data_IF_829101744184
#
_entry.id   IF_829101744184
#
_cell.length_a   1.000
_cell.length_b   1.000
_cell.length_c   1.000
_cell.angle_alpha   90.00
_cell.angle_beta   90.00
_cell.angle_gamma   90.00
#
_symmetry.space_group_name_H-M   'P 1'
#
loop_
_entity.id
_entity.type
_entity.pdbx_description
1 polymer ?
#
# COMPACT_ATOMS: atom_id res chain seq x y z
N UNK A 1 -22.65 -0.09 10.71
CA UNK A 1 -22.16 -0.83 10.04
C UNK A 1 -20.94 0.46 9.19
N UNK A 2 -19.54 0.28 9.40
CA UNK A 2 -18.12 1.25 8.72
C UNK A 2 -18.72 1.21 7.38
N UNK A 3 -18.28 2.14 7.06
CA UNK A 3 -17.83 2.26 5.40
C UNK A 3 -16.16 2.28 4.88
N UNK A 4 -16.06 1.79 4.11
CA UNK A 4 -14.42 1.29 3.62
C UNK A 4 -14.49 2.58 2.26
N UNK A 5 -13.38 3.49 2.38
CA UNK A 5 -13.30 4.45 1.16
C UNK A 5 -12.14 3.87 0.47
N UNK A 6 -12.36 3.54 -0.51
CA UNK A 6 -11.71 2.97 -2.02
C UNK A 6 -11.53 3.30 -2.82
N UNK A 7 -10.38 4.22 -3.25
CA UNK A 7 -9.84 4.46 -4.81
C UNK A 7 -9.64 3.70 -6.45
N UNK A 8 -9.56 2.78 -5.82
CA UNK A 8 -9.04 1.95 -6.88
C UNK A 8 -9.64 0.44 -6.63
N UNK A 9 -9.85 -0.40 -7.67
CA UNK A 9 -10.08 -1.95 -7.57
C UNK A 9 -9.28 -2.32 -8.47
N UNK A 10 -7.85 -3.02 -8.80
CA UNK A 10 -7.35 -3.72 -9.83
C UNK A 10 -6.97 -4.94 -9.30
N UNK A 11 -7.86 -5.87 -11.20
CA UNK A 11 -8.45 -6.65 -11.15
C UNK A 11 -6.83 -7.99 -12.01
N UNK A 12 -6.58 -9.15 -11.72
CA UNK A 12 -5.65 -9.89 -12.33
C UNK A 12 -3.90 -9.18 -12.18
N UNK A 13 -4.08 -8.99 -10.76
CA UNK A 13 -2.26 -8.06 -10.40
C UNK A 13 -1.75 -9.25 -10.22
N UNK A 14 -0.49 -9.52 -10.82
CA UNK A 14 0.61 -10.53 -10.46
C UNK A 14 1.90 -10.19 -9.38
N UNK A 15 2.25 -8.70 -8.92
CA UNK A 15 2.92 -8.64 -8.54
C UNK A 15 2.89 -8.00 -7.32
N UNK A 16 1.49 -8.24 -6.61
CA UNK A 16 0.69 -8.00 -5.62
C UNK A 16 0.64 -8.65 -4.53
N UNK A 17 1.15 -10.55 -4.99
CA UNK A 17 0.82 -11.38 -3.51
C UNK A 17 1.15 -12.79 -4.85
N UNK A 18 1.19 -13.84 -3.73
CA UNK A 18 1.34 -15.26 -4.42
C UNK A 18 0.06 -15.47 -5.54
N UNK A 19 0.29 -16.12 -6.63
CA UNK A 19 -0.83 -15.85 -8.02
C UNK A 19 -1.62 -14.80 -8.32
N UNK A 20 -2.70 -15.18 -9.07
CA UNK A 20 -3.69 -13.67 -9.87
C UNK A 20 -4.55 -13.29 -8.36
N UNK A 21 -4.28 -11.99 -8.58
CA UNK A 21 -5.13 -11.44 -7.88
C UNK A 21 -5.67 -10.29 -7.83
N UNK A 22 -6.82 -9.91 -7.04
CA UNK A 22 -7.56 -8.66 -6.91
C UNK A 22 -6.70 -7.51 -5.51
N UNK A 23 -6.05 -6.15 -6.61
CA UNK A 23 -6.14 -5.42 -5.16
C UNK A 23 -6.73 -4.55 -5.50
N UNK A 24 -6.91 -4.06 -3.97
CA UNK A 24 -8.11 -3.52 -3.44
C UNK A 24 -7.46 -2.03 -3.16
N UNK A 25 -7.03 -0.79 -3.33
CA UNK A 25 -6.47 0.14 -3.13
C UNK A 25 -7.42 1.82 -2.04
N UNK A 26 -6.98 1.51 -0.60
CA UNK A 26 -7.88 2.23 0.68
C UNK A 26 -7.04 3.63 0.41
N UNK A 27 -8.55 4.38 0.82
CA UNK A 27 -7.76 5.88 0.80
C UNK A 27 -7.55 6.37 2.23
N UNK A 28 -6.69 7.19 2.62
CA UNK A 28 -6.47 7.77 4.00
C UNK A 28 -4.51 6.89 4.17
N UNK A 29 -3.84 7.78 4.51
CA UNK A 29 -2.43 7.31 4.94
C UNK A 29 -1.64 8.27 5.34
N UNK A 30 -1.33 7.72 7.16
CA UNK A 30 -1.10 8.32 8.17
C UNK A 30 0.64 9.31 7.51
N UNK A 31 1.26 8.82 6.72
CA UNK A 31 2.44 8.98 6.11
C UNK A 31 2.29 9.95 5.12
N UNK A 32 3.49 10.93 4.60
CA UNK A 32 3.56 11.77 3.62
C UNK A 32 5.06 11.87 2.82
N UNK A 33 5.09 10.30 2.71
CA UNK A 33 6.51 10.00 1.57
C UNK A 33 6.37 11.07 0.32
N UNK A 34 7.66 11.62 0.67
CA UNK A 34 7.81 12.19 -0.48
C UNK A 34 8.01 12.05 -2.10
N UNK A 35 8.07 10.77 -1.92
CA UNK A 35 7.91 9.40 -3.67
C UNK A 35 6.54 9.12 -3.50
N UNK A 36 5.67 9.24 -3.31
CA UNK A 36 4.31 8.72 -3.20
C UNK A 36 4.11 8.47 -4.37
N UNK A 37 3.86 7.08 -4.92
CA UNK A 37 2.95 6.81 -5.97
C UNK A 37 1.54 6.95 -5.99
N UNK A 38 0.87 6.96 -5.15
CA UNK A 38 -0.59 6.75 -4.87
C UNK A 38 -1.12 8.17 -4.18
N UNK A 39 -0.40 9.77 -4.50
CA UNK A 39 -0.86 11.13 -3.96
C UNK A 39 -2.31 10.58 -3.82
N UNK A 40 -2.68 10.13 -4.56
CA UNK A 40 -4.79 10.20 -4.49
C UNK A 40 -5.22 8.85 -3.23
N UNK A 41 -4.63 8.24 -2.77
CA UNK A 41 -4.40 7.52 -1.49
C UNK A 41 -4.04 7.98 -0.26
N UNK A 42 -3.82 9.26 -0.29
CA UNK A 42 -2.83 9.84 0.82
C UNK A 42 -4.16 10.42 1.78
N UNK A 43 -4.50 10.90 1.29
CA UNK A 43 -6.27 12.38 1.90
C UNK A 43 -7.28 11.06 1.92
N UNK A 44 -7.83 11.36 3.25
CA UNK A 44 -9.30 9.90 3.47
C UNK A 44 -10.52 10.46 2.75
N UNK A 45 -10.27 11.69 2.23
CA UNK A 45 -11.35 12.58 1.07
C UNK A 45 -11.51 11.83 -0.18
N UNK A 46 -12.80 12.02 -0.67
CA UNK A 46 -12.89 11.92 -2.07
C UNK A 46 -12.59 13.27 -3.18
N UNK A 47 -11.18 12.65 -3.67
CA UNK A 47 -10.73 13.66 -4.66
C UNK A 47 -10.72 13.86 -6.09
N UNK A 48 -10.68 14.58 -6.75
CA UNK A 48 -11.00 14.35 -8.30
C UNK A 48 -9.91 15.27 -9.35
N UNK A 49 -8.91 13.65 -9.40
CA UNK A 49 -8.13 14.22 -10.43
C UNK A 49 -8.25 15.04 -11.79
N UNK A 50 -8.02 15.79 -11.84
CA UNK A 50 -8.33 16.80 -12.92
C UNK A 50 -7.09 16.72 -14.35
N UNK A 51 -7.77 16.34 -15.84
CA UNK A 51 -7.07 16.09 -16.86
C UNK A 51 -7.41 16.92 -17.71
N UNK A 52 -6.17 18.28 -17.67
CA UNK A 52 -6.65 19.31 -18.98
C UNK A 52 -6.26 18.64 -20.00
N UNK A 53 -6.89 19.80 -21.11
CA UNK A 53 -6.90 19.78 -22.55
C UNK A 53 -5.02 19.22 -22.95
N UNK A 54 -5.19 18.18 -23.43
CA UNK A 54 -4.06 17.14 -24.36
C UNK A 54 -3.71 18.29 -25.22
N UNK A 55 -2.73 18.81 -25.60
CA UNK A 55 -2.80 19.40 -27.11
C UNK A 55 -2.38 17.89 -28.37
N UNK A 56 -3.69 17.54 -28.49
CA UNK A 56 -3.47 17.00 -30.23
C UNK A 56 -4.06 15.15 -29.64
N UNK A 57 -4.74 15.29 -28.42
CA UNK A 57 -5.15 13.96 -28.13
C UNK A 57 -6.81 14.79 -27.61
N UNK A 58 -7.81 13.60 -27.91
CA UNK A 58 -9.10 13.70 -27.11
C UNK A 58 -9.19 14.06 -25.36
N UNK A 59 -9.69 14.69 -25.38
CA UNK A 59 -9.81 15.32 -23.67
C UNK A 59 -10.27 14.34 -22.59
N UNK A 60 -9.23 14.15 -21.57
CA UNK A 60 -9.48 12.76 -20.77
C UNK A 60 -10.43 12.98 -19.31
N UNK A 61 -11.84 12.55 -19.54
CA UNK A 61 -12.45 12.86 -17.88
C UNK A 61 -11.61 13.18 -17.03
N UNK A 62 -12.21 13.80 -16.49
CA UNK A 62 -12.07 14.02 -14.64
C UNK A 62 -12.30 12.43 -14.32
N UNK A 63 -11.29 11.93 -13.22
CA UNK A 63 -11.34 10.93 -12.42
C UNK A 63 -11.98 11.11 -10.99
N UNK A 64 -13.01 10.70 -10.52
CA UNK A 64 -13.14 10.78 -8.99
C UNK A 64 -12.20 9.33 -8.68
N UNK A 65 -11.76 10.08 -7.09
CA UNK A 65 -10.74 9.11 -6.63
C UNK A 65 -10.81 9.20 -5.26
N UNK A 66 -12.25 7.83 -4.87
CA UNK A 66 -12.44 7.14 -3.50
C UNK A 66 -13.92 7.13 -3.97
N UNK A 67 -14.53 5.96 -3.31
CA UNK A 67 -16.03 5.13 -3.43
C UNK A 67 -15.95 5.00 -2.06
N UNK A 68 -17.02 5.45 -1.32
CA UNK A 68 -17.54 4.34 -0.33
C UNK A 68 -18.24 2.97 -0.30
N UNK A 69 -17.83 2.19 0.62
CA UNK A 69 -18.18 0.84 0.20
C UNK A 69 -18.54 0.17 1.40
N UNK A 70 -20.24 -0.28 1.76
CA UNK A 70 -20.00 -1.16 3.17
C UNK A 70 -19.01 -2.52 2.73
N UNK A 71 -18.80 -3.27 3.88
CA UNK A 71 -18.34 -4.67 3.85
C UNK A 71 -18.67 -5.42 2.79
N UNK A 72 -20.01 -5.46 2.88
CA UNK A 72 -20.46 -6.46 2.11
C UNK A 72 -20.81 -6.39 0.43
N UNK A 73 -20.49 -4.83 0.21
CA UNK A 73 -20.68 -5.16 -1.33
C UNK A 73 -19.55 -4.90 -1.85
N UNK A 74 -18.16 -4.33 -0.94
CA UNK A 74 -16.91 -4.54 -1.44
C UNK A 74 -16.54 -6.00 -1.72
N UNK A 75 -17.34 -7.18 -0.18
CA UNK A 75 -16.98 -8.49 -0.57
C UNK A 75 -17.59 -9.24 -1.79
N UNK A 76 -18.72 -8.66 -2.17
CA UNK A 76 -19.46 -9.06 -3.44
C UNK A 76 -18.57 -9.11 -4.73
N UNK A 77 -18.24 -7.53 -4.58
CA UNK A 77 -17.32 -7.36 -5.97
C UNK A 77 -16.25 -8.24 -5.90
N UNK A 78 -15.20 -8.45 -4.78
CA UNK A 78 -13.70 -8.89 -4.96
C UNK A 78 -14.07 -10.66 -5.25
N UNK A 79 -15.80 -10.78 -4.80
CA UNK A 79 -15.88 -12.17 -5.05
C UNK A 79 -16.01 -12.80 -6.75
N UNK A 80 -16.17 -11.90 -7.15
CA UNK A 80 -16.38 -11.87 -8.85
C UNK A 80 -15.62 -12.92 -9.43
N UNK A 81 -14.10 -12.74 -9.35
CA UNK A 81 -13.26 -13.23 -9.85
C UNK A 81 -12.51 -14.59 -8.99
N UNK A 82 -12.97 -15.08 -7.54
CA UNK A 82 -12.83 -15.90 -6.68
C UNK A 82 -12.58 -17.14 -7.50
N UNK A 83 -12.53 -17.71 -8.44
CA UNK A 83 -12.52 -19.21 -8.95
C UNK A 83 -11.30 -18.79 -9.57
N UNK A 84 -10.78 -17.41 -10.35
CA UNK A 84 -9.54 -17.84 -11.23
C UNK A 84 -8.50 -17.37 -10.37
N UNK A 85 -8.29 -16.72 -9.00
CA UNK A 85 -8.17 -16.42 -7.64
C UNK A 85 -7.60 -17.75 -7.25
N UNK A 86 -8.57 -18.61 -6.90
CA UNK A 86 -8.23 -20.02 -6.08
C UNK A 86 -7.70 -20.75 -7.58
N UNK A 87 -7.83 -20.87 -8.66
CA UNK A 87 -7.18 -21.62 -9.22
C UNK A 87 -5.64 -21.44 -9.73
N UNK A 88 -5.21 -20.29 -9.33
CA UNK A 88 -3.87 -19.32 -9.53
C UNK A 88 -3.06 -19.62 -7.91
N UNK A 89 -3.90 -20.00 -7.06
CA UNK A 89 -3.04 -19.62 -5.50
C UNK A 89 -3.16 -18.06 -5.27
N UNK A 90 -4.07 -17.18 -5.93
CA UNK A 90 -3.97 -15.95 -5.81
C UNK A 90 -4.83 -15.96 -4.59
N UNK A 91 -5.71 -14.12 -4.89
CA UNK A 91 -6.77 -13.99 -3.45
C UNK A 91 -6.81 -12.31 -3.98
N UNK A 92 -6.77 -11.74 -2.43
CA UNK A 92 -7.08 -10.73 -2.95
C UNK A 92 -6.14 -9.67 -1.93
N UNK A 93 -5.24 -8.65 -2.61
CA UNK A 93 -4.46 -7.49 -1.57
C UNK A 93 -4.57 -6.26 -1.45
N UNK A 94 -4.71 -6.32 -0.02
CA UNK A 94 -5.21 -4.62 0.71
C UNK A 94 -3.75 -3.94 0.55
N UNK A 95 -3.83 -2.77 -0.44
CA UNK A 95 -3.22 -1.75 -0.46
C UNK A 95 -3.45 -0.36 -0.45
N UNK A 96 -2.88 0.63 -1.39
CA UNK A 96 -3.73 2.15 -1.34
C UNK A 96 -2.50 3.26 -0.73
N UNK A 97 -3.33 3.82 0.17
CA UNK A 97 -2.59 4.55 0.92
C UNK A 97 -1.82 4.30 2.45
N UNK A 98 -2.75 3.57 3.34
CA UNK A 98 -2.46 2.61 4.42
C UNK A 98 -3.78 1.91 4.66
N UNK A 99 -3.73 0.70 4.30
CA UNK A 99 -4.93 -0.41 4.83
C UNK A 99 -5.32 -0.17 6.34
N UNK A 100 -4.16 -0.09 7.37
CA UNK A 100 -4.83 0.16 8.58
C UNK A 100 -5.13 1.16 8.94
N UNK A 101 -4.88 2.37 8.25
CA UNK A 101 -5.74 3.92 8.59
C UNK A 101 -7.22 3.09 8.81
N UNK A 102 -7.71 2.21 7.94
CA UNK A 102 -9.20 1.79 8.10
C UNK A 102 -9.60 0.55 8.74
N UNK A 103 -9.06 -0.21 9.77
CA UNK A 103 -8.75 -1.29 10.53
C UNK A 103 -10.22 -1.72 10.98
N UNK A 104 -11.04 -0.69 11.35
CA UNK A 104 -12.32 -1.11 11.94
C UNK A 104 -13.20 -1.88 10.74
N UNK A 105 -13.04 -1.35 9.27
CA UNK A 105 -13.58 -1.72 8.28
C UNK A 105 -13.18 -3.03 7.97
N UNK A 106 -11.67 -2.98 7.63
CA UNK A 106 -10.73 -4.39 6.95
C UNK A 106 -11.49 -5.59 8.68
N UNK A 107 -11.61 -5.17 9.68
CA UNK A 107 -11.65 -6.18 10.68
C UNK A 107 -13.36 -6.48 10.40
N UNK A 108 -14.17 -5.91 9.15
CA UNK A 108 -15.54 -6.18 9.05
C UNK A 108 -15.42 -7.15 7.66
N UNK A 109 -14.27 -6.66 6.75
CA UNK A 109 -14.50 -6.96 5.80
C UNK A 109 -13.72 -9.01 5.50
N UNK A 110 -12.49 -8.61 6.20
CA UNK A 110 -11.79 -10.16 6.56
C UNK A 110 -12.18 -11.09 6.68
N UNK A 111 -13.77 -10.81 7.54
CA UNK A 111 -14.12 -12.83 7.35
C UNK A 111 -15.08 -13.04 6.83
N UNK A 112 -15.74 -11.88 5.67
CA UNK A 112 -16.65 -12.04 4.68
C UNK A 112 -15.78 -12.96 3.43
N UNK A 113 -14.88 -12.63 3.10
CA UNK A 113 -13.46 -13.08 1.96
C UNK A 113 -13.12 -14.53 2.75
N UNK A 114 -13.00 -14.58 3.90
CA UNK A 114 -12.38 -15.66 4.58
C UNK A 114 -13.31 -16.38 4.55
N UNK A 115 -14.48 -16.38 5.02
CA UNK A 115 -15.43 -17.17 5.12
C UNK A 115 -15.94 -17.88 3.51
N UNK A 116 -15.16 -17.43 2.39
CA UNK A 116 -15.17 -17.74 0.85
C UNK A 116 -13.94 -18.64 0.83
N UNK A 117 -13.02 -18.72 1.69
CA UNK A 117 -11.87 -19.49 0.89
C UNK A 117 -10.68 -18.72 -0.11
N UNK A 118 -10.87 -17.33 0.40
CA UNK A 118 -9.86 -16.56 -0.05
C UNK A 118 -8.78 -16.26 0.41
N UNK A 119 -7.61 -16.12 -0.09
CA UNK A 119 -6.03 -15.84 0.49
C UNK A 119 -6.19 -14.32 0.49
N UNK A 120 -5.91 -13.79 1.54
CA UNK A 120 -5.48 -12.13 2.27
C UNK A 120 -4.16 -12.12 2.52
N UNK A 121 -3.77 -11.23 1.31
CA UNK A 121 -2.47 -9.90 1.67
C UNK A 121 -2.62 -9.27 1.68
N UNK A 122 -1.55 -8.55 2.71
CA UNK A 122 -1.71 -6.65 2.96
C UNK A 122 -0.35 -6.27 2.72
N UNK A 123 -0.28 -5.50 1.87
CA UNK A 123 1.05 -4.09 1.98
C UNK A 123 0.26 -3.23 2.43
N UNK A 124 1.68 -3.17 3.67
CA UNK A 124 1.12 -2.17 4.63
C UNK A 124 3.00 -1.37 4.68
N UNK A 125 2.53 -0.03 5.54
CA UNK A 125 3.58 0.87 6.14
C UNK A 125 4.02 0.29 7.45
N UNK A 126 2.93 -0.48 7.46
CA UNK A 126 3.04 -0.52 9.55
C UNK A 126 2.95 0.28 10.28
N UNK A 127 2.76 1.98 9.64
CA UNK A 127 2.77 2.68 10.76
C UNK A 127 0.90 2.87 11.42
N UNK A 128 0.72 2.20 12.03
CA UNK A 128 -0.31 2.02 13.22
C UNK A 128 -0.39 1.71 14.25
N UNK A 129 -0.86 2.09 15.40
CA UNK A 129 -0.75 1.52 16.58
C UNK A 129 -0.57 0.06 16.91
N UNK A 130 0.57 -0.32 17.48
CA UNK A 130 0.36 -2.08 17.90
C UNK A 130 -0.70 -2.74 17.97
N UNK A 131 -1.37 -2.08 18.32
CA UNK A 131 -2.73 -3.13 19.00
C UNK A 131 -3.88 -3.64 17.42
N UNK A 132 -3.95 -2.35 16.71
CA UNK A 132 -4.43 -1.88 15.20
C UNK A 132 -3.60 -2.81 13.90
N UNK A 133 -2.55 -3.05 13.95
CA UNK A 133 -1.11 -3.49 13.46
C UNK A 133 -1.60 -5.05 13.49
N UNK A 134 -1.41 -5.34 15.01
CA UNK A 134 -2.04 -7.12 15.22
C UNK A 134 -3.08 -7.56 15.22
N UNK A 135 -4.23 -6.68 15.66
CA UNK A 135 -5.27 -6.98 15.11
C UNK A 135 -6.50 -7.39 13.18
N UNK A 136 -5.42 -6.72 12.78
CA UNK A 136 -5.74 -7.10 11.63
C UNK A 136 -4.78 -7.89 10.93
N UNK A 137 -3.52 -7.98 11.22
CA UNK A 137 -2.66 -8.65 10.79
C UNK A 137 -2.87 -10.17 10.92
N UNK A 138 -2.83 -10.44 12.17
CA UNK A 138 -3.06 -11.64 13.11
C UNK A 138 -4.13 -12.64 12.02
N UNK A 139 -4.82 -11.76 11.03
CA UNK A 139 -5.64 -12.65 9.72
C UNK A 139 -5.77 -12.44 8.50
N UNK A 140 -4.30 -12.27 8.38
CA UNK A 140 -3.76 -11.99 6.56
C UNK A 140 -2.91 -13.12 6.84
N UNK A 141 -3.08 -14.09 5.53
CA UNK A 141 -2.14 -15.00 4.98
C UNK A 141 -0.99 -14.64 4.70
N UNK A 142 -0.45 -13.65 3.88
CA UNK A 142 0.78 -12.91 3.72
C UNK A 142 0.79 -11.24 3.78
N UNK A 143 2.05 -11.02 4.06
CA UNK A 143 2.45 -9.54 4.45
C UNK A 143 3.56 -8.91 3.60
N UNK A 144 3.32 -8.10 2.52
CA UNK A 144 4.28 -7.13 2.35
C UNK A 144 4.59 -6.06 3.14
N UNK A 145 5.76 -5.98 4.13
CA UNK A 145 5.33 -5.29 4.82
C UNK A 145 6.90 -4.09 4.49
N UNK A 146 6.43 -3.11 4.47
CA UNK A 146 7.42 -1.60 3.63
C UNK A 146 8.30 -1.12 4.88
N UNK A 147 9.63 -1.27 4.63
CA UNK A 147 10.87 -0.74 5.08
C UNK A 147 11.51 0.47 4.10
N UNK A 148 10.93 1.66 4.60
CA UNK A 148 11.76 2.76 3.69
C UNK A 148 12.57 3.11 4.26
N UNK A 149 12.92 3.66 5.61
CA UNK A 149 14.47 3.50 6.25
C UNK A 149 14.88 3.05 7.09
N UNK A 150 15.76 2.92 7.45
CA UNK A 150 16.75 2.44 8.88
C UNK A 150 16.46 3.69 9.90
N UNK A 151 16.68 4.57 9.52
CA UNK A 151 17.96 6.02 9.94
C UNK A 151 16.41 6.67 10.33
N UNK A 152 16.19 7.14 12.15
CA UNK A 152 14.75 8.15 12.55
C UNK A 152 14.82 9.00 11.86
N UNK A 153 16.04 10.13 11.73
CA UNK A 153 15.53 11.43 11.16
C UNK A 153 15.55 11.53 10.28
N UNK A 154 16.21 10.62 8.91
CA UNK A 154 15.72 10.66 7.51
C UNK A 154 14.20 9.49 7.24
N UNK A 155 13.97 9.00 8.53
CA UNK A 155 12.78 8.45 7.96
C UNK A 155 11.51 9.42 8.47
N UNK A 156 12.05 10.04 9.09
CA UNK A 156 11.21 11.69 9.41
C UNK A 156 10.92 12.61 8.67
N UNK A 157 12.17 12.58 8.24
CA UNK A 157 12.25 14.02 7.16
C UNK A 157 11.35 13.35 5.94
N UNK A 158 11.92 12.41 5.34
CA UNK A 158 11.18 12.04 4.44
C UNK A 158 9.57 11.25 4.36
N UNK A 159 9.16 10.80 5.34
CA UNK A 159 7.84 10.18 5.22
C UNK A 159 6.57 11.30 6.39
N UNK A 160 7.42 12.05 6.92
CA UNK A 160 6.69 12.49 8.49
C UNK A 160 6.60 11.76 9.70
N UNK A 161 6.79 10.37 9.46
CA UNK A 161 6.39 9.45 10.59
C UNK A 161 7.65 9.22 11.25
N UNK A 162 7.33 8.07 12.38
CA UNK A 162 8.08 7.76 13.54
C UNK A 162 8.98 6.73 13.28
N UNK A 163 9.61 5.99 12.99
CA UNK A 163 10.34 4.88 12.77
C UNK A 163 10.15 3.95 13.95
N UNK A 164 10.01 4.55 15.02
CA UNK A 164 9.90 3.28 16.06
C UNK A 164 8.83 2.99 16.21
N UNK A 165 7.42 3.55 15.75
CA UNK A 165 6.27 2.60 15.44
C UNK A 165 6.06 1.69 14.30
N UNK A 166 7.11 1.69 13.53
CA UNK A 166 6.91 0.52 12.33
C UNK A 166 8.29 -0.11 12.71
N UNK A 167 8.90 -0.22 13.08
CA UNK A 167 10.23 -1.17 13.91
C UNK A 167 9.21 -2.01 14.54
N UNK A 168 8.57 -1.98 15.97
CA UNK A 168 7.95 -2.16 16.68
C UNK A 168 6.82 -3.53 16.17
N UNK A 169 5.74 -2.85 15.01
CA UNK A 169 4.89 -3.42 14.32
C UNK A 169 5.76 -5.07 13.63
N UNK A 170 7.06 -4.42 13.00
CA UNK A 170 8.24 -5.56 12.24
C UNK A 170 8.69 -6.31 13.55
N UNK A 171 8.54 -6.05 14.28
CA UNK A 171 9.06 -6.78 15.85
C UNK A 171 8.46 -7.77 15.81
N UNK A 172 7.59 -7.78 16.36
CA UNK A 172 6.23 -8.17 16.33
C UNK A 172 5.79 -9.26 15.29
N UNK A 173 5.80 -8.50 14.02
CA UNK A 173 5.70 -9.74 12.60
C UNK A 173 6.34 -10.92 12.39
N UNK A 174 8.12 -10.41 13.13
CA UNK A 174 8.77 -11.90 13.08
C UNK A 174 8.59 -12.66 13.79
N UNK A 175 7.97 -12.27 15.24
CA UNK A 175 7.52 -13.14 16.17
C UNK A 175 6.40 -13.92 15.57
N UNK A 176 5.53 -13.35 14.98
CA UNK A 176 3.64 -14.01 14.75
C UNK A 176 3.71 -15.21 13.87
N UNK A 177 4.71 -15.52 13.16
CA UNK A 177 4.52 -16.82 12.04
C UNK A 177 3.56 -16.76 10.96
N UNK A 178 3.26 -15.37 10.43
CA UNK A 178 2.90 -14.75 9.37
C UNK A 178 3.83 -14.68 8.39
N UNK A 179 3.91 -15.62 6.99
CA UNK A 179 4.77 -15.21 5.97
C UNK A 179 4.71 -13.74 5.63
N UNK A 180 5.99 -13.12 5.50
CA UNK A 180 5.94 -11.72 4.89
C UNK A 180 7.60 -11.42 4.37
N UNK A 181 7.12 -10.77 2.78
CA UNK A 181 8.27 -9.83 2.45
C UNK A 181 8.43 -8.52 2.56
N UNK A 182 9.98 -8.10 3.28
CA UNK A 182 10.18 -7.23 3.17
C UNK A 182 10.02 -5.83 1.92
N UNK A 183 9.74 -4.89 1.76
CA UNK A 183 9.76 -3.97 0.75
C UNK A 183 10.22 -2.92 0.68
N UNK A 184 11.40 -2.73 -0.08
CA UNK A 184 12.07 -1.23 0.30
C UNK A 184 12.25 -0.57 -1.12
N UNK A 185 11.46 0.84 -1.24
CA UNK A 185 11.43 1.44 -2.19
C UNK A 185 12.89 2.17 -2.32
N UNK A 186 13.80 1.92 -3.76
CA UNK A 186 14.64 2.09 -3.66
C UNK A 186 14.92 3.58 -4.48
N UNK A 187 15.42 4.86 -3.52
CA UNK A 187 15.03 6.03 -4.05
C UNK A 187 16.46 6.87 -3.89
N UNK A 188 16.78 7.49 -5.32
CA UNK A 188 17.95 8.11 -5.49
C UNK A 188 17.91 9.21 -4.72
N UNK A 189 19.26 9.38 -3.99
CA UNK A 189 19.68 10.23 -2.78
C UNK A 189 19.05 10.46 -1.88
N UNK A 190 18.44 9.16 -1.37
CA UNK A 190 17.59 9.02 0.01
C UNK A 190 18.34 7.93 0.71
N UNK A 191 17.55 6.66 -0.35
CA UNK A 191 18.60 5.20 0.13
C UNK A 191 18.57 3.75 -0.80
N UNK A 192 18.96 4.91 -2.18
CA UNK A 192 19.61 4.14 -3.05
C UNK A 192 21.14 4.17 -3.03
N UNK A 193 21.91 3.50 -1.90
CA UNK A 193 23.26 3.23 -2.12
C UNK A 193 23.58 1.72 -1.89
N UNK A 194 24.88 1.48 -2.12
CA UNK A 194 25.48 -0.01 -1.63
C UNK A 194 25.13 -0.28 -0.04
N UNK A 195 25.67 0.87 0.60
CA UNK A 195 25.74 0.98 2.04
C UNK A 195 24.28 0.99 2.56
N UNK A 196 23.11 1.45 1.98
CA UNK A 196 21.93 0.86 2.45
C UNK A 196 21.35 0.28 1.78
N UNK A 197 21.24 -0.74 0.98
CA UNK A 197 21.10 -1.91 0.56
C UNK A 197 21.95 -2.76 1.62
N UNK A 198 23.17 -2.91 1.38
CA UNK A 198 23.79 -4.18 3.13
C UNK A 198 23.06 -3.84 3.92
N UNK A 199 22.51 -2.62 4.86
CA UNK A 199 22.10 -2.02 6.05
C UNK A 199 20.68 -2.64 5.75
N UNK A 200 20.04 -2.78 4.78
CA UNK A 200 18.81 -2.96 4.80
C UNK A 200 18.66 -4.76 4.35
N UNK A 201 19.97 -5.65 3.86
CA UNK A 201 19.80 -6.82 3.90
C UNK A 201 20.31 -7.59 5.48
N UNK A 202 21.11 -6.78 5.74
CA UNK A 202 21.49 -7.07 7.47
C UNK A 202 20.05 -7.17 8.40
N UNK A 203 19.33 -5.72 7.84
CA UNK A 203 17.92 -5.63 9.32
C UNK A 203 17.33 -6.88 8.51
N UNK A 204 16.99 -7.55 7.53
CA UNK A 204 16.01 -8.43 6.98
C UNK A 204 16.60 -9.93 7.72
N UNK A 205 17.52 -9.74 8.26
CA UNK A 205 18.13 -10.94 9.45
C UNK A 205 17.26 -12.76 8.69
N UNK A 206 17.50 -12.64 7.31
CA UNK A 206 17.07 -13.72 6.63
C UNK A 206 15.83 -14.03 6.07
N UNK A 207 14.95 -12.86 6.34
CA UNK A 207 13.67 -12.77 5.27
C UNK A 207 14.07 -12.04 4.43
N UNK A 208 13.11 -12.22 3.53
CA UNK A 208 13.04 -11.96 1.66
C UNK A 208 13.12 -10.55 2.07
N UNK A 209 13.44 -9.91 1.07
CA UNK A 209 13.79 -8.59 0.50
C UNK A 209 13.86 -8.30 -0.63
N UNK A 210 12.39 -7.60 -1.30
CA UNK A 210 12.52 -6.92 -2.70
C UNK A 210 12.75 -5.80 -2.42
N UNK A 211 13.64 -5.29 -3.22
CA UNK A 211 14.23 -3.99 -3.42
C UNK A 211 13.26 -3.55 -4.96
N UNK A 212 12.64 -2.51 -5.10
CA UNK A 212 11.65 -2.06 -5.47
C UNK A 212 12.01 -0.78 -6.59
N UNK A 213 12.61 -0.59 -7.31
CA UNK A 213 12.73 0.95 -8.64
C UNK A 213 12.27 1.80 -8.12
N UNK A 214 13.16 3.45 -8.08
CA UNK A 214 12.51 4.59 -8.01
C UNK A 214 11.55 4.26 -9.05
N UNK A 215 10.28 4.72 -8.99
CA UNK A 215 8.87 5.20 -10.16
C UNK A 215 9.00 6.49 -10.53
N UNK A 216 10.05 6.79 -11.86
CA UNK A 216 10.09 7.99 -12.26
C UNK A 216 8.30 8.57 -12.57
N UNK A 217 7.71 8.21 -12.90
CA UNK A 217 5.98 8.47 -12.98
C UNK A 217 5.18 8.71 -12.18
N UNK A 218 5.76 7.90 -10.78
CA UNK A 218 5.05 8.79 -9.89
C UNK A 218 4.37 10.09 -10.04
N UNK A 219 5.23 11.11 -9.93
CA UNK A 219 5.57 12.54 -10.23
C UNK A 219 4.61 12.79 -10.51
N UNK A 220 3.82 12.55 -12.30
CA UNK A 220 3.01 12.74 -12.87
C UNK A 220 1.36 12.62 -12.66
N UNK A 221 1.07 12.36 -11.41
CA UNK A 221 -0.09 12.46 -10.25
C UNK A 221 -0.41 13.59 -9.70
N UNK A 222 0.53 13.98 -9.26
CA UNK A 222 0.11 15.48 -8.45
C UNK A 222 -0.63 16.50 -9.13
N UNK A 223 0.13 17.27 -10.25
CA UNK A 223 -0.40 18.60 -10.59
C UNK A 223 -2.03 17.76 -11.13
N UNK A 224 -2.13 16.66 -11.46
CA UNK A 224 -3.74 16.58 -11.17
C UNK A 224 -4.73 16.55 -9.95
N UNK A 225 -3.64 16.70 -8.83
CA UNK A 225 -3.93 16.89 -7.70
C UNK A 225 -4.43 18.44 -7.49
N UNK A 226 -4.06 18.88 -7.81
CA UNK A 226 -3.35 20.37 -7.67
C UNK A 226 -2.03 20.47 -6.92
N UNK A 227 -1.03 19.62 -6.88
CA UNK A 227 -0.23 19.33 -5.35
C UNK A 227 1.53 19.15 -6.45
N UNK A 228 2.61 20.36 -5.98
CA UNK A 228 3.28 19.72 -6.24
C UNK A 228 4.20 18.60 -6.56
N UNK A 229 4.90 17.81 -7.02
CA UNK A 229 5.66 16.67 -6.88
C UNK A 229 7.06 17.23 -5.67
N UNK A 230 6.97 16.21 -4.34
CA UNK A 230 8.04 16.72 -3.58
C UNK A 230 9.49 16.31 -3.86
N UNK A 231 9.28 15.48 -4.66
CA UNK A 231 10.52 14.94 -5.28
C UNK A 231 11.36 15.76 -6.63
N UNK A 232 10.77 16.82 -6.69
CA UNK A 232 10.93 17.74 -8.68
C UNK A 232 12.08 18.18 -8.17
N UNK A 233 12.99 17.60 -9.36
CA UNK A 233 14.59 18.77 -8.82
C UNK A 233 15.31 17.93 -8.00
N UNK A 234 15.30 16.95 -7.00
CA UNK A 234 15.69 15.95 -6.09
C UNK A 234 16.47 14.61 -6.93
N UNK A 235 14.75 14.17 -7.64
CA UNK A 235 16.33 13.23 -8.26
C UNK A 235 16.04 13.25 -10.16
N UNK A 236 17.42 13.02 -10.35
CA UNK A 236 17.66 13.00 -12.12
C UNK A 236 17.63 11.60 -12.48
#
# INVERSE_FOLDING_TARGET
METGRIFEIREFTLHDGPGVRTTVFFKGCPLRCAWCHNPEGQSSEIETMHYGASVGSAPRADRVCGRDWTARDLADELLRNADIMAQSGGGVTFSGGEPLAQAKFLLELIPLLKGKGVHLALETSGYAPPETYRSVVSQIDFVYQDVKCLDPDTFRRWTGGELAVVQANIAWLRSSGIPFVFRVPCIPGVNDTAEARAAFAAFADGAKVEFLPYNTAAGAKYPLLGRTYPMDGIVV
#
